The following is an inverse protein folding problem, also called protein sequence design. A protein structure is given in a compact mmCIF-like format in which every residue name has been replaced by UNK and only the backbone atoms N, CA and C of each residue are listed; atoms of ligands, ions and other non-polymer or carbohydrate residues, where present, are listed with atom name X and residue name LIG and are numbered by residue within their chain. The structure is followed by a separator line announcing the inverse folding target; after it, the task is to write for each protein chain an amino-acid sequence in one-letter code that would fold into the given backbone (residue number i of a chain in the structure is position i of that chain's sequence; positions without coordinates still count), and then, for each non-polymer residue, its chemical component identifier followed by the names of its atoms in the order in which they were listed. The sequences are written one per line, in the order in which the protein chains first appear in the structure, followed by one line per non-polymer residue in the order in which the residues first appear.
data_IF_274495053832
#
_entry.id   IF_274495053832
#
_cell.length_a   1.000
_cell.length_b   1.000
_cell.length_c   1.000
_cell.angle_alpha   90.00
_cell.angle_beta   90.00
_cell.angle_gamma   90.00
#
_symmetry.space_group_name_H-M   'P 1'
#
loop_
_entity.id
_entity.type
_entity.pdbx_description
1 polymer ?
#
# COMPACT_ATOMS: atom_id res chain seq x y z
N UNK A 1 10.46 68.13 -9.79
CA UNK A 1 11.80 67.58 -9.66
C UNK A 1 10.76 66.25 -9.81
N UNK A 2 10.93 65.20 -11.26
CA UNK A 2 10.52 63.86 -11.43
C UNK A 2 9.25 63.92 -11.99
N UNK A 3 8.71 63.95 -13.02
CA UNK A 3 8.06 63.48 -14.26
C UNK A 3 8.88 62.73 -14.75
N UNK A 4 8.85 61.73 -15.51
CA UNK A 4 9.33 60.55 -16.77
C UNK A 4 10.20 59.91 -16.66
N UNK A 5 10.43 58.87 -16.97
CA UNK A 5 11.48 57.61 -17.59
C UNK A 5 11.31 56.89 -16.91
N UNK A 6 10.84 55.73 -17.26
CA UNK A 6 10.89 54.31 -17.53
C UNK A 6 9.53 53.90 -18.22
N UNK A 7 9.22 53.89 -18.84
CA UNK A 7 8.43 53.60 -20.22
C UNK A 7 8.65 52.32 -21.19
N UNK A 8 9.78 52.18 -21.06
CA UNK A 8 10.95 52.07 -22.32
C UNK A 8 12.28 51.31 -22.18
N UNK A 9 11.99 50.12 -21.55
CA UNK A 9 12.94 48.58 -22.08
C UNK A 9 12.20 47.95 -22.85
N UNK A 10 11.59 47.78 -23.80
CA UNK A 10 12.20 47.28 -24.90
C UNK A 10 12.23 45.80 -24.36
N UNK A 11 11.52 45.21 -24.71
CA UNK A 11 11.14 43.99 -26.07
C UNK A 11 12.16 43.70 -26.42
N UNK A 12 12.82 42.07 -25.75
CA UNK A 12 13.70 41.23 -26.16
C UNK A 12 13.68 39.78 -25.71
N UNK A 13 12.57 39.28 -25.06
CA UNK A 13 12.47 37.33 -24.50
C UNK A 13 11.61 37.12 -25.75
N UNK A 14 11.41 37.47 -26.65
CA UNK A 14 10.15 36.75 -27.12
C UNK A 14 11.19 36.68 -28.74
N UNK A 15 12.32 35.67 -28.72
CA UNK A 15 12.60 35.02 -30.26
C UNK A 15 13.84 33.75 -29.70
N UNK A 16 13.07 33.09 -28.90
CA UNK A 16 14.66 31.12 -29.11
C UNK A 16 13.72 30.27 -29.43
N UNK A 17 12.77 30.17 -29.74
CA UNK A 17 12.33 28.72 -30.30
C UNK A 17 13.65 27.71 -30.73
N UNK A 18 14.14 27.16 -30.02
CA UNK A 18 14.09 26.02 -30.11
C UNK A 18 13.86 24.67 -28.95
N UNK A 19 12.65 24.63 -28.79
CA UNK A 19 12.10 22.95 -28.80
C UNK A 19 13.59 22.08 -28.36
N UNK A 20 13.62 21.73 -26.23
CA UNK A 20 14.74 20.92 -26.46
C UNK A 20 14.01 19.22 -26.38
N UNK A 21 14.30 19.18 -28.21
CA UNK A 21 13.82 18.05 -27.97
C UNK A 21 14.98 16.85 -27.19
N UNK A 22 14.06 16.66 -26.24
CA UNK A 22 14.64 15.33 -25.37
C UNK A 22 15.56 14.10 -26.50
N UNK A 23 16.61 13.66 -26.25
CA UNK A 23 16.87 12.55 -26.72
C UNK A 23 15.56 11.41 -26.81
N UNK A 24 15.20 10.97 -27.86
CA UNK A 24 14.31 10.10 -28.28
C UNK A 24 15.18 8.70 -28.26
N UNK A 25 15.92 8.63 -26.59
CA UNK A 25 16.07 7.06 -26.44
C UNK A 25 15.48 6.25 -27.38
N UNK A 26 15.34 5.10 -27.81
CA UNK A 26 15.00 4.07 -28.16
C UNK A 26 14.66 3.68 -27.10
N UNK A 27 13.78 3.47 -26.87
CA UNK A 27 13.21 2.10 -25.53
C UNK A 27 13.20 1.27 -26.49
N UNK A 28 13.91 0.46 -26.98
CA UNK A 28 13.74 -0.54 -27.12
C UNK A 28 12.98 -1.43 -26.45
N UNK A 29 11.80 -1.74 -26.78
CA UNK A 29 10.83 -2.07 -25.44
C UNK A 29 11.64 -3.76 -25.33
N UNK A 30 11.98 -3.75 -24.87
CA UNK A 30 12.86 -5.02 -23.83
C UNK A 30 11.65 -5.27 -23.02
N UNK A 31 10.65 -6.03 -23.42
CA UNK A 31 9.94 -6.95 -22.45
C UNK A 31 10.15 -6.66 -20.81
N UNK A 32 9.99 -6.38 -20.31
CA UNK A 32 10.07 -6.35 -19.07
C UNK A 32 9.66 -8.14 -19.01
N UNK A 33 10.60 -8.35 -18.32
CA UNK A 33 10.24 -10.28 -17.85
C UNK A 33 9.00 -10.16 -17.48
N UNK A 34 7.93 -10.70 -17.80
CA UNK A 34 6.67 -10.82 -17.54
C UNK A 34 6.62 -11.80 -15.82
N UNK A 35 6.76 -11.41 -15.18
CA UNK A 35 6.73 -12.11 -13.56
C UNK A 35 5.82 -12.88 -14.03
N UNK A 36 6.04 -14.49 -14.15
CA UNK A 36 5.57 -15.42 -14.31
C UNK A 36 4.78 -15.55 -13.14
N UNK A 37 3.52 -16.27 -12.86
CA UNK A 37 2.45 -16.55 -11.13
C UNK A 37 3.91 -17.73 -11.09
N UNK A 38 4.40 -18.74 -11.64
CA UNK A 38 5.31 -19.82 -11.44
C UNK A 38 6.85 -19.34 -10.99
N UNK A 39 7.12 -18.06 -11.40
CA UNK A 39 8.53 -17.51 -10.73
C UNK A 39 8.01 -16.79 -9.63
N UNK A 40 6.74 -15.89 -9.82
CA UNK A 40 6.53 -16.07 -8.10
C UNK A 40 6.36 -16.42 -6.82
N UNK A 41 5.74 -17.76 -7.42
CA UNK A 41 6.03 -19.01 -6.54
C UNK A 41 6.98 -19.90 -5.88
N UNK A 42 8.07 -20.10 -6.97
CA UNK A 42 8.84 -20.54 -7.00
C UNK A 42 10.05 -20.26 -5.58
N UNK A 43 9.97 -18.94 -5.02
CA UNK A 43 10.45 -18.20 -4.35
C UNK A 43 10.00 -18.59 -2.52
N UNK A 44 8.65 -18.76 -2.72
CA UNK A 44 8.00 -18.94 -1.23
C UNK A 44 8.46 -20.41 -0.32
N UNK A 45 9.20 -20.03 0.69
CA UNK A 45 9.35 -21.30 1.83
C UNK A 45 8.20 -21.79 2.38
N UNK A 46 7.65 -22.10 2.35
CA UNK A 46 6.77 -23.22 2.64
C UNK A 46 6.55 -23.63 4.26
N UNK A 47 7.60 -23.48 4.68
CA UNK A 47 8.12 -24.36 6.12
C UNK A 47 7.72 -23.84 7.20
N UNK A 48 7.59 -22.46 7.32
CA UNK A 48 6.26 -21.90 7.97
C UNK A 48 4.97 -22.23 7.88
N UNK A 49 4.13 -21.91 8.82
CA UNK A 49 2.90 -21.35 7.97
C UNK A 49 2.79 -20.37 7.55
N UNK A 50 2.40 -20.01 6.38
CA UNK A 50 2.17 -18.16 6.14
C UNK A 50 1.61 -17.93 7.02
N UNK A 51 2.21 -16.84 7.98
CA UNK A 51 1.58 -16.03 8.97
C UNK A 51 0.43 -15.82 7.48
N UNK A 52 -1.23 -16.07 8.10
CA UNK A 52 -2.16 -15.57 6.80
C UNK A 52 -2.62 -14.43 6.45
N UNK A 53 -1.97 -14.14 5.70
CA UNK A 53 -1.67 -12.99 5.17
C UNK A 53 -2.81 -12.43 3.56
N UNK A 54 -3.40 -12.02 3.89
CA UNK A 54 -4.54 -11.52 2.79
C UNK A 54 -3.86 -10.22 2.47
N UNK A 55 -4.22 -9.82 1.23
CA UNK A 55 -4.72 -8.48 0.57
C UNK A 55 -5.92 -7.88 0.18
N UNK A 56 -6.45 -7.17 0.82
CA UNK A 56 -7.81 -6.89 -0.02
C UNK A 56 -7.58 -6.57 -1.78
N UNK A 57 -8.52 -7.02 -2.62
CA UNK A 57 -8.26 -6.55 -3.99
C UNK A 57 -7.86 -5.21 -4.57
N UNK A 58 -8.08 -4.35 -3.60
CA UNK A 58 -7.44 -3.24 -4.24
C UNK A 58 -6.09 -2.41 -3.85
N UNK A 59 -5.72 -3.41 -3.03
CA UNK A 59 -4.56 -3.36 -1.77
C UNK A 59 -4.43 -2.03 -0.60
N UNK A 60 -5.81 -1.30 -0.67
CA UNK A 60 -5.99 -0.53 0.39
C UNK A 60 -5.92 -1.23 2.14
N UNK A 61 -5.84 -2.36 2.42
CA UNK A 61 -6.11 -3.59 3.02
C UNK A 61 -5.36 -4.03 3.54
N UNK A 62 -4.48 -4.47 4.78
CA UNK A 62 -4.13 -5.96 4.73
C UNK A 62 -4.17 -6.62 6.24
N UNK A 63 -4.88 -8.05 5.61
CA UNK A 63 -5.21 -8.49 7.22
C UNK A 63 -4.35 -10.05 7.39
N UNK A 64 -3.72 -9.80 9.31
CA UNK A 64 -2.85 -10.95 9.16
C UNK A 64 -3.13 -11.67 10.63
N UNK A 65 -2.63 -12.88 10.93
CA UNK A 65 -2.69 -13.04 12.07
C UNK A 65 -0.97 -12.72 12.93
N UNK A 66 -1.48 -12.18 14.00
CA UNK A 66 -0.28 -11.57 14.90
C UNK A 66 -0.46 -12.06 16.85
N UNK A 67 0.32 -12.35 17.08
CA UNK A 67 0.35 -12.84 18.56
C UNK A 67 -0.50 -11.35 19.06
N UNK A 68 -1.25 -11.96 20.11
CA UNK A 68 -1.67 -10.92 20.96
C UNK A 68 -1.12 -10.75 22.33
N UNK A 69 -1.38 -9.87 23.02
CA UNK A 69 -0.82 -9.67 24.68
C UNK A 69 -0.83 -10.91 25.54
N UNK A 70 -1.94 -12.19 25.09
CA UNK A 70 -2.12 -12.67 25.41
C UNK A 70 -1.80 -14.54 25.26
N UNK A 71 -0.70 -13.96 24.42
CA UNK A 71 0.45 -15.20 23.80
C UNK A 71 -1.15 -15.73 21.92
N UNK A 72 -2.23 -15.45 22.21
CA UNK A 72 -2.84 -16.29 21.54
C UNK A 72 -2.96 -15.62 20.01
N UNK A 73 -3.17 -15.87 18.63
CA UNK A 73 -2.58 -15.63 17.71
C UNK A 73 -4.84 -14.24 17.38
N UNK A 74 -3.82 -12.94 17.22
CA UNK A 74 -5.52 -12.40 16.94
C UNK A 74 -5.64 -12.17 15.30
N UNK A 75 -6.74 -11.58 14.80
CA UNK A 75 -6.46 -11.64 13.48
C UNK A 75 -6.73 -9.79 13.37
N UNK A 76 -5.63 -9.08 13.07
CA UNK A 76 -5.58 -7.45 12.50
C UNK A 76 -5.51 -7.32 11.35
N UNK A 77 -6.23 -5.90 10.88
CA UNK A 77 -6.40 -5.03 9.76
C UNK A 77 -5.28 -4.31 9.84
N UNK A 78 -4.87 -3.80 8.89
CA UNK A 78 -3.75 -2.76 8.63
C UNK A 78 -4.51 -2.04 7.66
N UNK A 79 -4.71 -0.65 7.55
CA UNK A 79 -5.04 -0.05 6.26
C UNK A 79 -3.72 0.85 5.93
N UNK A 80 -3.62 0.56 4.88
CA UNK A 80 -1.95 0.94 3.97
C UNK A 80 -1.77 2.76 4.24
N UNK A 81 -2.99 3.30 3.68
CA UNK A 81 -2.82 4.87 3.92
C UNK A 81 -2.49 5.46 5.18
N UNK A 82 -3.47 5.49 6.09
CA UNK A 82 -3.28 5.48 7.30
C UNK A 82 -2.56 4.93 7.91
N UNK A 83 -2.02 4.05 7.62
CA UNK A 83 -0.34 2.89 8.96
C UNK A 83 -1.42 2.81 10.30
N UNK A 84 -3.04 2.51 9.97
CA UNK A 84 -3.24 2.36 11.26
C UNK A 84 -3.96 1.30 11.16
N UNK A 85 -3.47 0.43 12.38
CA UNK A 85 -3.94 -1.31 12.70
C UNK A 85 -5.40 -1.09 13.65
N UNK A 86 -5.99 -2.34 13.25
CA UNK A 86 -7.30 -2.78 14.05
C UNK A 86 -7.16 -3.58 14.16
N UNK A 87 -7.94 -4.51 15.64
CA UNK A 87 -7.89 -5.65 16.02
C UNK A 87 -9.42 -6.16 15.50
N UNK A 88 -9.29 -7.02 14.46
CA UNK A 88 -10.77 -7.15 13.98
C UNK A 88 -11.31 -8.64 14.88
N UNK A 89 -10.84 -8.97 15.30
CA UNK A 89 -10.96 -10.21 16.13
C UNK A 89 -9.71 -11.00 17.13
N UNK A 90 -10.40 -10.57 18.71
CA UNK A 90 -9.53 -11.85 19.67
C UNK A 90 -9.71 -12.61 20.59
N UNK A 91 -8.89 -13.83 19.89
CA UNK A 91 -9.66 -15.37 20.63
C UNK A 91 -10.36 -15.02 21.76
N UNK A 92 -9.83 -14.63 22.61
CA UNK A 92 -10.67 -14.65 24.50
C UNK A 92 -12.34 -14.15 23.95
N UNK A 93 -12.17 -12.64 23.41
CA UNK A 93 -13.58 -12.57 22.88
C UNK A 93 -14.48 -14.04 22.18
N UNK A 94 -13.90 -14.30 21.80
CA UNK A 94 -14.87 -15.82 20.79
C UNK A 94 -14.79 -16.59 22.06
N UNK A 95 -13.86 -17.05 23.09
CA UNK A 95 -13.92 -18.34 24.04
C UNK A 95 -14.84 -17.52 24.92
N UNK A 96 -14.96 -16.33 25.23
CA UNK A 96 -16.31 -15.58 26.59
C UNK A 96 -17.38 -16.00 25.76
N UNK A 97 -18.03 -15.49 24.45
CA UNK A 97 -19.27 -16.03 23.93
C UNK A 97 -19.61 -17.19 24.02
N UNK A 98 -18.79 -18.33 23.64
CA UNK A 98 -18.87 -19.56 23.79
C UNK A 98 -19.36 -20.22 24.87
N UNK A 99 -18.64 -20.13 25.91
CA UNK A 99 -18.66 -20.38 27.15
C UNK A 99 -20.62 -19.84 27.90
N UNK A 100 -20.54 -18.33 27.43
CA UNK A 100 -22.18 -18.10 27.66
C UNK A 100 -22.89 -18.74 26.93
N UNK A 101 -23.10 -18.92 25.68
CA UNK A 101 -23.58 -19.81 24.60
C UNK A 101 -23.92 -21.37 25.37
N UNK A 102 -22.84 -21.88 25.97
CA UNK A 102 -23.43 -23.57 27.07
C UNK A 102 -23.86 -22.78 27.82
N UNK A 103 -23.25 -21.87 28.96
CA UNK A 103 -24.71 -21.96 29.91
C UNK A 103 -26.40 -21.40 29.91
N UNK A 104 -26.21 -20.68 28.79
CA UNK A 104 -27.62 -20.89 28.60
C UNK A 104 -28.22 -21.75 28.05
N UNK A 105 -27.62 -22.83 27.40
CA UNK A 105 -28.28 -24.27 26.81
C UNK A 105 -28.54 -25.08 27.53
N UNK A 106 -28.00 -25.08 28.65
CA UNK A 106 -27.72 -26.05 29.98
C UNK A 106 -29.13 -25.79 31.43
N UNK A 107 -29.74 -24.67 30.64
CA UNK A 107 -31.38 -24.43 31.77
C UNK A 107 -32.40 -24.39 30.78
#
# INVERSE_FOLDING_TARGET
MKHAICMALVAWVTLACTRTQAPAHPVKAGSAPRLSIEAAAAGLDLKSPPAALAWSPDGAFLTYLEPGADGLNQLVGFDVKSKKLRVLVRPLDLVEKLVETEAEKAI
#
